data_IF_575136930209
#
_entry.id   IF_575136930209
#
_cell.length_a   1.000
_cell.length_b   1.000
_cell.length_c   1.000
_cell.angle_alpha   90.00
_cell.angle_beta   90.00
_cell.angle_gamma   90.00
#
_symmetry.space_group_name_H-M   'P 1'
#
loop_
_entity.id
_entity.type
_entity.pdbx_description
1 polymer ?
#
# COMPACT_ATOMS: atom_id res chain seq x y z
N UNK A 1 -8.12 -40.22 50.55
CA UNK A 1 -6.99 -39.54 49.56
C UNK A 1 -7.19 -39.78 48.20
N UNK A 2 -7.63 -37.85 48.14
CA UNK A 2 -7.82 -36.64 47.07
C UNK A 2 -7.42 -35.58 47.44
N UNK A 3 -5.87 -35.65 46.28
CA UNK A 3 -4.78 -34.53 46.33
C UNK A 3 -6.12 -33.41 46.05
N UNK A 4 -6.09 -32.03 46.17
CA UNK A 4 -6.84 -30.96 45.79
C UNK A 4 -5.88 -30.15 44.55
N UNK A 5 -6.56 -30.57 43.47
CA UNK A 5 -6.14 -29.46 42.47
C UNK A 5 -5.74 -28.42 42.53
N UNK A 6 -4.09 -28.25 42.11
CA UNK A 6 -3.77 -26.46 42.17
C UNK A 6 -4.35 -26.25 41.24
N UNK A 7 -4.61 -24.62 40.98
CA UNK A 7 -5.20 -23.52 40.26
C UNK A 7 -4.32 -23.23 39.30
N UNK A 8 -4.26 -23.51 38.00
CA UNK A 8 -3.06 -23.16 36.96
C UNK A 8 -2.92 -21.99 36.91
N UNK A 9 -1.79 -21.39 37.62
CA UNK A 9 -1.71 -19.64 37.67
C UNK A 9 -1.77 -19.35 36.05
N UNK A 10 -2.00 -17.62 35.95
CA UNK A 10 -1.53 -17.17 34.60
C UNK A 10 -0.53 -17.70 33.83
N UNK A 11 -0.76 -17.87 32.42
CA UNK A 11 0.49 -18.23 32.02
C UNK A 11 1.15 -17.00 31.80
N UNK A 12 2.87 -17.44 31.54
CA UNK A 12 3.56 -16.62 31.84
C UNK A 12 4.22 -15.50 30.69
N UNK A 13 3.60 -15.90 29.65
CA UNK A 13 3.64 -15.56 28.32
C UNK A 13 2.40 -14.56 28.41
N UNK A 14 2.92 -12.95 28.27
CA UNK A 14 1.56 -12.18 27.75
C UNK A 14 0.88 -12.50 26.86
N UNK A 15 -0.47 -11.61 26.68
CA UNK A 15 -1.32 -11.90 25.75
C UNK A 15 -1.17 -11.88 23.91
N UNK A 16 -0.81 -13.10 23.85
CA UNK A 16 -0.28 -13.70 22.56
C UNK A 16 -1.18 -12.89 21.29
N UNK A 17 -1.06 -11.59 20.63
CA UNK A 17 -1.92 -11.23 19.93
C UNK A 17 -1.91 -11.50 18.14
N UNK A 18 -2.60 -12.13 18.10
CA UNK A 18 -2.32 -12.72 15.90
C UNK A 18 -1.85 -11.53 15.34
N UNK A 19 -1.70 -11.95 14.00
CA UNK A 19 -1.47 -11.03 12.75
C UNK A 19 -2.83 -10.66 12.55
N UNK A 20 -3.23 -9.59 12.17
CA UNK A 20 -4.44 -8.84 11.79
C UNK A 20 -4.80 -10.03 10.12
N UNK A 21 -5.44 -10.45 9.91
CA UNK A 21 -5.51 -11.03 8.43
C UNK A 21 -6.70 -10.58 7.95
N UNK A 22 -7.58 -8.98 8.26
CA UNK A 22 -8.64 -8.98 7.69
C UNK A 22 -9.70 -9.71 8.40
N UNK A 23 -11.12 -9.68 7.43
CA UNK A 23 -12.09 -10.25 7.62
C UNK A 23 -12.46 -11.36 8.77
N UNK A 24 -11.31 -12.40 8.09
CA UNK A 24 -11.24 -13.89 9.02
C UNK A 24 -11.37 -14.12 10.13
N UNK A 25 -10.52 -13.27 10.84
CA UNK A 25 -10.04 -13.35 12.35
C UNK A 25 -10.50 -11.79 12.89
N UNK A 26 -10.72 -11.05 12.36
CA UNK A 26 -11.37 -9.76 12.73
C UNK A 26 -11.49 -10.23 14.18
N UNK A 27 -12.86 -10.77 14.37
CA UNK A 27 -13.35 -11.09 15.81
C UNK A 27 -12.52 -11.62 16.71
N UNK A 28 -11.70 -12.38 16.28
CA UNK A 28 -10.90 -13.51 17.28
C UNK A 28 -9.49 -11.96 17.86
N UNK A 29 -9.01 -11.00 16.57
CA UNK A 29 -7.75 -10.39 16.86
C UNK A 29 -8.64 -9.25 17.57
N UNK A 30 -9.55 -8.53 17.49
CA UNK A 30 -10.13 -7.63 18.00
C UNK A 30 -10.71 -7.90 19.96
N UNK A 31 -10.69 -8.97 19.97
CA UNK A 31 -10.80 -9.76 21.30
C UNK A 31 -9.77 -9.77 22.06
N UNK A 32 -8.69 -10.28 21.67
CA UNK A 32 -6.99 -10.23 21.45
C UNK A 32 -6.48 -9.37 22.28
N UNK A 33 -6.41 -8.10 21.07
CA UNK A 33 -6.15 -6.11 21.54
C UNK A 33 -7.04 -6.01 22.66
N UNK A 34 -8.18 -6.60 22.95
CA UNK A 34 -9.16 -5.89 23.99
C UNK A 34 -8.37 -6.63 25.41
N UNK A 35 -7.99 -7.96 25.45
CA UNK A 35 -7.67 -8.54 26.33
C UNK A 35 -6.38 -8.13 26.22
N UNK A 36 -5.88 -8.07 25.50
CA UNK A 36 -4.15 -7.32 25.99
C UNK A 36 -4.13 -5.76 26.71
N UNK A 37 -5.18 -5.07 26.47
CA UNK A 37 -5.41 -3.63 26.75
C UNK A 37 -5.70 -3.69 27.83
N UNK A 38 -6.62 -4.83 28.46
CA UNK A 38 -7.00 -4.56 29.56
C UNK A 38 -6.19 -5.47 30.61
N UNK A 39 -5.31 -6.36 30.09
CA UNK A 39 -4.16 -6.77 30.95
C UNK A 39 -2.54 -5.47 31.30
N UNK A 40 -3.01 -4.70 30.09
CA UNK A 40 -1.81 -4.00 30.47
C UNK A 40 -2.33 -2.77 31.39
N UNK A 41 -4.01 -2.09 31.31
CA UNK A 41 -4.56 -1.34 32.02
C UNK A 41 -4.24 -0.10 30.88
N UNK A 42 -4.87 -0.15 30.09
CA UNK A 42 -5.04 0.69 28.72
C UNK A 42 -6.29 0.45 28.37
N UNK A 43 -7.28 -0.08 28.15
CA UNK A 43 -8.25 -0.68 27.78
C UNK A 43 -9.01 1.39 27.76
N UNK A 44 -8.79 1.94 28.62
CA UNK A 44 -9.69 3.11 28.61
C UNK A 44 -9.51 4.04 26.91
N UNK A 45 -7.98 3.62 26.66
CA UNK A 45 -7.48 4.61 25.76
C UNK A 45 -8.22 4.02 24.23
N UNK A 46 -8.87 2.98 24.25
CA UNK A 46 -9.61 2.07 23.11
C UNK A 46 -10.79 2.43 23.08
N UNK A 47 -11.78 2.76 23.99
CA UNK A 47 -13.12 3.29 24.51
C UNK A 47 -13.37 4.55 24.32
N UNK A 48 -12.65 5.33 24.96
CA UNK A 48 -13.17 6.78 25.61
C UNK A 48 -11.93 7.49 24.89
N UNK A 49 -12.50 9.27 23.99
CA UNK A 49 -11.65 9.82 23.73
C UNK A 49 -11.36 10.58 24.94
N UNK A 50 -9.90 10.38 25.61
CA UNK A 50 -9.14 11.05 26.85
C UNK A 50 -8.64 11.50 26.40
N UNK A 51 -8.47 13.28 26.87
CA UNK A 51 -8.07 14.50 26.36
C UNK A 51 -7.06 14.62 27.35
N UNK A 52 -5.71 15.25 27.01
CA UNK A 52 -4.36 14.99 27.06
C UNK A 52 -4.80 16.56 28.92
N UNK A 53 -4.14 15.87 29.81
CA UNK A 53 -4.50 16.00 31.14
C UNK A 53 -3.06 17.46 31.27
N UNK A 54 -3.77 18.36 32.05
CA UNK A 54 -3.08 20.11 32.24
C UNK A 54 -1.70 19.35 32.63
N UNK A 55 -1.49 18.55 33.86
CA UNK A 55 0.41 18.78 34.20
C UNK A 55 0.74 17.76 33.58
N UNK A 56 2.06 18.43 33.73
CA UNK A 56 3.27 17.59 32.62
C UNK A 56 3.74 16.16 33.13
N UNK A 57 3.38 15.88 34.41
CA UNK A 57 3.94 14.05 35.24
C UNK A 57 2.34 13.48 34.71
N UNK A 58 1.40 13.85 34.77
CA UNK A 58 -0.08 13.05 33.82
C UNK A 58 0.17 13.10 32.68
N UNK A 59 0.54 13.95 31.79
CA UNK A 59 0.68 14.38 30.50
C UNK A 59 1.70 12.89 30.07
N UNK A 60 3.07 12.89 30.75
CA UNK A 60 3.75 12.43 30.03
C UNK A 60 3.39 10.63 30.21
N UNK A 61 2.48 10.67 31.30
CA UNK A 61 1.86 9.25 31.50
C UNK A 61 0.80 8.73 30.34
N UNK A 62 0.10 9.56 30.10
CA UNK A 62 -0.50 9.91 29.26
C UNK A 62 -0.21 9.36 27.42
N UNK A 63 0.81 10.24 27.37
CA UNK A 63 1.48 9.46 26.50
C UNK A 63 1.90 8.53 26.21
N UNK A 64 2.87 7.64 27.45
CA UNK A 64 3.33 6.47 27.21
C UNK A 64 2.34 5.82 27.09
N UNK A 65 1.17 5.60 27.79
CA UNK A 65 0.13 4.74 27.47
C UNK A 65 -0.65 4.93 26.40
N UNK A 66 -0.86 5.63 25.76
CA UNK A 66 -1.07 5.90 23.84
C UNK A 66 -0.59 4.97 22.83
N UNK A 67 0.90 5.44 23.45
CA UNK A 67 2.11 5.03 22.75
C UNK A 67 2.33 3.57 22.79
N UNK A 68 2.19 2.63 23.96
CA UNK A 68 2.21 1.52 24.16
C UNK A 68 0.60 0.47 23.67
N UNK A 69 -0.21 1.46 23.84
CA UNK A 69 -1.98 1.09 22.75
C UNK A 69 -1.47 1.01 21.57
N UNK A 70 -0.99 1.84 20.87
CA UNK A 70 -0.88 1.97 19.69
C UNK A 70 0.41 1.14 19.07
N UNK A 71 1.25 0.97 19.64
CA UNK A 71 2.39 -0.73 19.49
C UNK A 71 2.05 -1.39 19.35
N UNK A 72 1.11 -1.78 20.11
CA UNK A 72 0.34 -3.11 20.49
C UNK A 72 -0.41 -3.37 19.49
N UNK A 73 -1.10 -2.49 19.00
CA UNK A 73 -1.97 -2.65 17.66
C UNK A 73 -1.17 -2.86 16.23
N UNK A 74 -0.02 -1.77 16.28
CA UNK A 74 0.81 -1.57 15.15
C UNK A 74 1.40 -3.18 14.52
N UNK A 75 1.98 -3.43 15.90
CA UNK A 75 2.56 -4.54 15.58
C UNK A 75 2.34 -6.05 14.93
N UNK A 76 0.13 -5.84 15.52
CA UNK A 76 -0.35 -6.83 14.69
C UNK A 76 -0.97 -6.76 13.24
N UNK A 77 -0.23 -5.51 12.64
CA UNK A 77 -0.61 -5.01 11.52
C UNK A 77 -0.31 -4.89 10.17
N UNK A 78 0.93 -6.28 10.11
CA UNK A 78 1.74 -6.10 9.28
C UNK A 78 1.29 -6.27 7.91
N UNK A 79 0.06 -7.22 7.69
CA UNK A 79 -0.15 -7.34 6.50
C UNK A 79 -1.21 -6.28 5.54
N UNK A 80 -1.69 -5.44 6.64
CA UNK A 80 -2.85 -4.02 6.22
C UNK A 80 -2.58 -2.82 6.56
N UNK A 81 -1.16 -2.61 7.07
CA UNK A 81 -0.57 -1.36 7.62
C UNK A 81 -0.59 -1.01 5.84
N UNK A 82 0.32 -1.18 4.90
CA UNK A 82 0.04 -0.22 3.89
C UNK A 82 -1.31 -0.03 3.21
N UNK A 83 -2.64 -0.84 3.03
CA UNK A 83 -3.29 -0.55 3.24
C UNK A 83 -4.41 0.68 3.96
N UNK A 84 -4.40 0.69 5.01
CA UNK A 84 -4.79 1.82 5.90
C UNK A 84 -4.20 3.19 5.06
N UNK A 85 -2.52 2.94 5.15
CA UNK A 85 -2.42 3.99 4.24
C UNK A 85 -2.39 4.62 2.99
N UNK A 86 -2.98 3.37 1.92
CA UNK A 86 -3.57 3.56 0.91
C UNK A 86 -5.25 4.05 0.94
N UNK A 87 -5.64 4.05 2.13
CA UNK A 87 -7.22 4.59 2.68
C UNK A 87 -7.07 5.94 3.00
N UNK A 88 -5.42 6.36 2.93
CA UNK A 88 -5.82 8.05 3.75
C UNK A 88 -5.21 7.80 5.04
N UNK A 89 -5.41 6.81 5.81
CA UNK A 89 -4.61 6.76 7.08
C UNK A 89 -3.71 7.37 7.67
N UNK A 90 -3.28 8.22 8.58
CA UNK A 90 -2.32 8.84 8.77
C UNK A 90 -1.47 7.99 9.81
N UNK A 91 0.11 7.70 9.29
CA UNK A 91 1.19 6.96 10.10
C UNK A 91 1.00 7.29 11.47
N UNK A 92 1.24 8.88 11.78
CA UNK A 92 1.64 9.46 12.77
C UNK A 92 0.79 9.58 13.69
N UNK A 93 -1.37 9.20 13.11
CA UNK A 93 -1.96 9.38 14.41
C UNK A 93 -1.96 8.84 15.73
N UNK A 94 -2.54 9.97 16.54
CA UNK A 94 -1.17 9.43 17.95
C UNK A 94 -2.39 8.68 18.49
N UNK A 95 -3.74 8.87 18.36
CA UNK A 95 -5.14 8.50 18.99
C UNK A 95 -4.98 6.79 18.58
N UNK A 96 -4.93 5.98 19.59
CA UNK A 96 -4.98 3.74 19.40
C UNK A 96 -6.77 3.83 19.10
N UNK A 97 -7.71 4.65 19.18
CA UNK A 97 -9.32 4.20 18.67
C UNK A 97 -9.19 4.58 18.03
N UNK A 98 -8.68 6.13 17.01
CA UNK A 98 -8.76 6.18 15.45
C UNK A 98 -8.17 4.87 15.00
N UNK A 99 -7.22 4.41 15.18
CA UNK A 99 -6.61 3.67 14.85
C UNK A 99 -7.35 2.43 14.87
N UNK A 100 -7.79 1.77 16.01
CA UNK A 100 -8.85 0.81 15.93
C UNK A 100 -10.43 1.30 15.10
N UNK A 101 -10.85 2.03 15.20
CA UNK A 101 -12.16 2.51 14.43
C UNK A 101 -11.74 2.29 12.60
N UNK A 102 -10.64 2.73 12.31
CA UNK A 102 -10.11 3.07 10.92
C UNK A 102 -10.13 1.41 10.11
N UNK A 103 -9.58 0.65 11.14
CA UNK A 103 -9.23 -0.84 11.00
C UNK A 103 -10.57 -1.65 10.81
N UNK A 104 -11.25 -1.01 11.81
CA UNK A 104 -12.92 -1.65 11.92
C UNK A 104 -13.57 -1.30 10.35
N UNK A 105 -13.50 0.40 9.85
CA UNK A 105 -13.75 0.54 8.41
C UNK A 105 -13.03 -0.23 7.70
N UNK A 106 -11.67 -0.02 7.39
CA UNK A 106 -11.52 -0.76 6.49
C UNK A 106 -11.06 -2.54 6.16
N UNK A 107 -11.87 -2.97 7.46
CA UNK A 107 -12.27 -4.08 7.37
C UNK A 107 -14.40 -4.88 7.19
N UNK A 108 -14.79 -3.48 7.12
CA UNK A 108 -15.83 -3.46 6.99
C UNK A 108 -15.95 -3.17 4.98
N UNK A 109 -15.09 -2.72 4.82
CA UNK A 109 -15.24 -1.92 3.69
C UNK A 109 -14.73 -3.30 2.79
N UNK A 110 -14.01 -3.98 3.12
CA UNK A 110 -13.74 -5.21 2.35
C UNK A 110 -14.64 -6.72 2.46
N UNK A 111 -15.65 -6.39 3.28
CA UNK A 111 -16.36 -7.18 3.73
C UNK A 111 -17.01 -7.26 2.32
N UNK A 112 -17.86 -5.28 2.00
CA UNK A 112 -18.57 -5.19 1.02
C UNK A 112 -18.28 -5.58 -0.47
N UNK A 113 -16.72 -5.97 -0.52
CA UNK A 113 -15.95 -6.37 -1.99
C UNK A 113 -16.55 -7.35 -2.44
N UNK A 114 -16.85 -7.21 -4.05
CA UNK A 114 -17.73 -8.86 -4.03
C UNK A 114 -16.10 -9.25 -5.06
N UNK A 115 -15.66 -10.66 -4.58
CA UNK A 115 -15.00 -11.67 -5.07
C UNK A 115 -14.27 -11.51 -6.74
N UNK A 116 -15.53 -11.19 -7.64
CA UNK A 116 -15.62 -10.89 -9.16
C UNK A 116 -14.13 -9.87 -9.04
N UNK A 117 -14.40 -8.64 -8.28
CA UNK A 117 -13.55 -7.36 -8.31
C UNK A 117 -12.33 -7.40 -8.27
N UNK A 118 -12.39 -8.15 -6.48
CA UNK A 118 -10.96 -8.50 -6.17
C UNK A 118 -10.20 -9.14 -7.35
N UNK A 119 -10.84 -10.57 -7.89
CA UNK A 119 -10.31 -11.57 -8.47
C UNK A 119 -10.04 -10.62 -10.08
N UNK A 120 -10.88 -9.98 -10.64
CA UNK A 120 -10.47 -8.91 -11.75
C UNK A 120 -8.98 -7.81 -11.50
N UNK A 121 -9.13 -7.34 -10.00
CA UNK A 121 -7.58 -6.48 -9.52
C UNK A 121 -6.31 -7.91 -9.98
N UNK A 122 -6.72 -8.50 -9.29
CA UNK A 122 -5.62 -9.21 -9.01
C UNK A 122 -4.98 -9.81 -10.40
N UNK A 123 -6.11 -10.09 -11.77
CA UNK A 123 -5.66 -10.84 -12.87
C UNK A 123 -5.17 -9.84 -13.91
N UNK A 124 -5.61 -8.33 -13.28
CA UNK A 124 -4.78 -6.85 -14.09
C UNK A 124 -3.83 -6.04 -13.21
N UNK A 125 -3.09 -6.48 -11.93
CA UNK A 125 -2.62 -5.39 -11.60
C UNK A 125 -1.33 -5.22 -12.33
N UNK A 126 -1.06 -4.28 -12.12
CA UNK A 126 -0.07 -3.44 -13.02
C UNK A 126 0.71 -2.38 -11.83
N UNK A 127 2.44 -2.72 -11.95
CA UNK A 127 3.27 -1.70 -10.73
C UNK A 127 2.85 0.09 -11.46
N UNK A 128 2.46 0.26 -12.50
CA UNK A 128 2.16 1.63 -13.14
C UNK A 128 0.85 2.16 -12.30
N UNK A 129 0.03 1.57 -11.70
CA UNK A 129 -1.05 2.06 -10.88
C UNK A 129 -0.63 2.28 -9.11
N UNK A 130 0.94 2.05 -8.91
CA UNK A 130 1.21 2.37 -7.73
C UNK A 130 2.65 3.28 -8.01
N UNK A 131 2.22 3.91 -6.94
CA UNK A 131 3.61 5.05 -6.69
C UNK A 131 4.80 5.06 -5.73
N UNK A 132 5.12 3.51 -5.79
CA UNK A 132 6.43 2.74 -5.47
C UNK A 132 5.87 1.23 -5.32
N UNK A 133 7.14 0.07 -5.90
CA UNK A 133 7.26 -0.85 -5.45
C UNK A 133 6.69 -1.80 -4.54
N UNK A 134 6.99 -1.29 -3.44
CA UNK A 134 6.73 -1.54 -1.90
C UNK A 134 5.23 -1.55 -2.21
N UNK A 135 4.42 -0.69 -2.20
CA UNK A 135 2.71 -0.72 -2.19
C UNK A 135 1.97 -1.18 -3.37
N UNK A 136 2.55 -1.69 -4.74
CA UNK A 136 2.18 -2.88 -5.86
C UNK A 136 2.97 -4.20 -4.98
N UNK A 137 3.55 -4.66 -4.11
CA UNK A 137 3.75 -5.32 -3.67
C UNK A 137 2.94 -5.68 -2.53
N UNK A 138 1.93 -5.25 -1.83
CA UNK A 138 1.94 -5.19 -0.52
C UNK A 138 0.22 -5.16 -0.95
N UNK A 139 -0.06 -4.52 -2.10
CA UNK A 139 -1.60 -5.16 -2.36
C UNK A 139 -1.62 -6.46 -3.71
N UNK A 140 -0.67 -7.36 -3.78
CA UNK A 140 -0.39 -8.35 -4.27
C UNK A 140 -0.66 -9.17 -3.39
N UNK A 141 0.18 -9.06 -2.09
CA UNK A 141 0.01 -9.87 -1.13
C UNK A 141 -0.89 -9.81 -0.56
N UNK A 142 -1.63 -8.97 -0.26
CA UNK A 142 -3.24 -8.81 0.06
C UNK A 142 -4.35 -9.44 -0.37
N UNK A 143 -4.17 -9.08 -2.19
CA UNK A 143 -5.11 -10.04 -3.10
C UNK A 143 -4.98 -10.86 -2.84
N UNK A 144 -3.65 -12.03 -2.99
CA UNK A 144 -3.07 -13.34 -2.66
C UNK A 144 -4.10 -14.00 -1.05
N UNK A 145 -4.20 -13.05 -0.26
CA UNK A 145 -4.54 -13.30 1.07
C UNK A 145 -6.28 -12.82 0.63
N UNK A 146 -6.42 -12.39 0.76
CA UNK A 146 -7.71 -11.82 1.05
C UNK A 146 -8.87 -13.05 0.04
N UNK A 147 -8.62 -13.14 -1.06
CA UNK A 147 -9.11 -14.09 -1.64
C UNK A 147 -8.50 -15.64 -1.76
N UNK A 148 -7.61 -16.56 -0.93
CA UNK A 148 -7.61 -16.73 0.40
C UNK A 148 -8.36 -17.37 1.16
N UNK A 149 -8.94 -16.18 1.35
CA UNK A 149 -9.88 -16.49 2.99
C UNK A 149 -11.67 -16.25 2.24
N UNK A 150 -11.72 -15.74 1.14
CA UNK A 150 -13.22 -16.12 0.71
C UNK A 150 -13.21 -17.53 -0.18
N UNK A 151 -12.66 -18.63 0.23
CA UNK A 151 -12.30 -20.00 -0.54
C UNK A 151 -12.04 -19.90 -2.21
N UNK A 152 -11.43 -18.76 -2.81
CA UNK A 152 -10.93 -18.38 -3.74
C UNK A 152 -9.37 -18.20 -3.78
N UNK A 153 -8.99 -19.43 -3.47
CA UNK A 153 -7.30 -19.48 -3.68
C UNK A 153 -6.69 -19.75 -5.17
N UNK A 154 -5.65 -18.83 -5.36
CA UNK A 154 -4.74 -19.30 -6.39
C UNK A 154 -3.53 -20.27 -6.30
N UNK A 155 -2.97 -20.85 -7.28
CA UNK A 155 -2.10 -21.47 -7.18
C UNK A 155 -0.87 -20.60 -7.26
N UNK A 156 0.62 -20.83 -5.96
CA UNK A 156 1.01 -20.05 -6.12
C UNK A 156 2.30 -19.87 -7.47
N UNK A 157 1.99 -20.75 -8.50
CA UNK A 157 3.25 -20.53 -9.55
C UNK A 157 1.63 -19.67 -10.36
N UNK A 158 0.47 -19.57 -10.32
CA UNK A 158 -0.30 -18.47 -11.25
C UNK A 158 -0.30 -17.65 -10.30
N UNK A 159 -0.27 -17.41 -9.11
CA UNK A 159 0.01 -15.59 -8.54
C UNK A 159 1.08 -14.96 -8.76
N UNK A 160 2.38 -16.21 -8.94
CA UNK A 160 3.58 -15.59 -9.52
C UNK A 160 3.32 -15.49 -10.87
N UNK A 161 2.96 -15.60 -11.88
CA UNK A 161 2.95 -15.21 -12.77
C UNK A 161 2.01 -14.23 -13.23
N UNK A 162 1.43 -13.76 -12.68
CA UNK A 162 0.47 -12.59 -12.51
C UNK A 162 1.26 -11.52 -12.47
N UNK A 163 1.85 -11.59 -10.68
CA UNK A 163 2.51 -10.44 -10.44
C UNK A 163 4.04 -9.85 -11.13
N UNK A 164 4.07 -10.94 -11.87
CA UNK A 164 5.04 -10.93 -12.84
C UNK A 164 4.86 -9.69 -14.13
N UNK A 165 3.70 -10.14 -14.37
CA UNK A 165 3.45 -9.34 -15.66
C UNK A 165 3.04 -8.02 -15.12
N UNK A 166 2.87 -8.08 -13.97
CA UNK A 166 2.42 -6.71 -13.62
C UNK A 166 3.93 -5.67 -13.77
N UNK A 167 4.54 -6.25 -13.56
CA UNK A 167 6.01 -5.65 -13.75
C UNK A 167 6.66 -4.76 -15.12
N UNK A 168 6.04 -5.50 -16.02
CA UNK A 168 6.36 -5.92 -17.75
C UNK A 168 6.56 -4.62 -18.09
N UNK A 169 5.48 -3.28 -17.90
CA UNK A 169 5.47 -1.77 -18.26
C UNK A 169 6.52 -1.20 -17.57
N UNK A 170 6.73 -0.98 -16.40
CA UNK A 170 7.88 -0.53 -15.16
C UNK A 170 9.05 -1.03 -15.50
N UNK A 171 9.29 -2.44 -15.44
CA UNK A 171 10.69 -3.20 -15.37
C UNK A 171 10.80 -3.88 -16.38
N UNK A 172 10.67 -3.79 -17.54
CA UNK A 172 10.92 -4.75 -19.11
C UNK A 172 12.23 -5.77 -18.84
N UNK A 173 13.33 -5.25 -18.51
CA UNK A 173 14.39 -6.04 -18.40
C UNK A 173 14.37 -7.33 -17.29
N UNK A 174 13.86 -6.64 -16.21
CA UNK A 174 13.92 -7.80 -14.99
C UNK A 174 12.49 -8.44 -15.13
N UNK A 175 11.49 -8.10 -15.39
CA UNK A 175 10.60 -8.87 -16.15
C UNK A 175 10.68 -9.70 -17.09
N UNK A 176 11.73 -9.89 -17.90
CA UNK A 176 12.59 -10.89 -19.03
C UNK A 176 13.66 -11.88 -18.13
N UNK A 177 14.06 -11.31 -16.78
CA UNK A 177 14.85 -11.98 -15.84
C UNK A 177 14.03 -13.21 -14.84
N UNK A 178 13.04 -12.27 -14.50
CA UNK A 178 12.29 -13.28 -13.47
C UNK A 178 11.00 -14.43 -14.29
N UNK A 179 11.34 -13.94 -15.69
CA UNK A 179 10.20 -15.11 -16.68
C UNK A 179 11.40 -16.23 -17.00
N UNK A 180 12.60 -15.55 -17.29
CA UNK A 180 13.51 -16.72 -17.43
C UNK A 180 13.67 -17.53 -15.93
N UNK A 181 14.00 -17.36 -14.74
CA UNK A 181 14.17 -18.23 -13.57
C UNK A 181 12.79 -18.38 -12.93
N UNK A 182 11.38 -18.12 -13.58
CA UNK A 182 10.22 -19.00 -13.58
C UNK A 182 10.28 -20.46 -14.37
N UNK A 183 10.55 -20.40 -15.64
CA UNK A 183 10.95 -21.04 -16.61
C UNK A 183 11.84 -22.40 -15.96
N UNK A 184 12.93 -21.73 -15.25
CA UNK A 184 13.89 -22.37 -14.98
C UNK A 184 13.66 -23.38 -13.55
N UNK A 185 12.40 -22.84 -13.20
CA UNK A 185 11.60 -23.03 -11.52
C UNK A 185 12.38 -23.05 -10.92
N UNK A 186 13.37 -21.95 -11.03
CA UNK A 186 13.91 -21.35 -9.76
C UNK A 186 13.30 -20.74 -8.75
N UNK A 187 12.14 -19.65 -9.57
CA UNK A 187 11.42 -18.72 -8.65
C UNK A 187 10.17 -19.09 -7.88
N UNK A 188 10.06 -18.71 -7.01
CA UNK A 188 8.29 -18.97 -6.31
C UNK A 188 8.10 -17.72 -5.62
N UNK A 189 7.09 -17.78 -5.08
CA UNK A 189 6.05 -16.71 -4.35
C UNK A 189 6.92 -15.90 -3.23
N UNK A 190 7.76 -16.70 -2.50
CA UNK A 190 8.40 -16.23 -1.17
C UNK A 190 9.43 -15.39 -1.99
N UNK A 191 10.30 -16.10 -2.93
CA UNK A 191 11.95 -15.48 -3.48
C UNK A 191 10.97 -13.94 -4.34
N UNK A 192 10.08 -14.44 -4.85
CA UNK A 192 9.31 -13.02 -5.91
C UNK A 192 9.07 -12.06 -4.93
N UNK A 193 8.35 -12.33 -4.00
CA UNK A 193 8.33 -11.10 -3.35
C UNK A 193 9.25 -10.44 -2.29
N UNK A 194 10.57 -11.25 -1.61
CA UNK A 194 11.71 -11.05 -1.44
C UNK A 194 12.64 -10.13 -2.75
N UNK A 195 12.23 -10.66 -3.93
CA UNK A 195 13.02 -10.01 -4.69
C UNK A 195 12.62 -8.17 -4.87
N UNK A 196 11.16 -8.61 -4.88
CA UNK A 196 10.54 -6.92 -4.66
C UNK A 196 10.55 -6.07 -3.91
N UNK A 197 10.99 -6.57 -2.93
CA UNK A 197 11.23 -5.81 -1.55
C UNK A 197 12.45 -5.84 -1.32
N UNK A 198 13.56 -6.03 -1.67
CA UNK A 198 15.37 -5.93 -2.09
C UNK A 198 15.28 -5.01 -2.71
N UNK A 199 14.44 -4.79 -4.26
CA UNK A 199 13.85 -3.84 -5.08
C UNK A 199 13.62 -2.42 -4.83
N UNK A 200 12.69 -2.70 -3.80
CA UNK A 200 11.55 -1.34 -3.50
C UNK A 200 12.74 -0.49 -2.53
N UNK A 201 13.02 -1.50 -1.83
CA UNK A 201 14.41 -0.15 -0.74
C UNK A 201 15.41 0.50 -1.82
N UNK A 202 15.94 -0.06 -2.65
CA UNK A 202 16.69 0.83 -3.69
C UNK A 202 16.53 1.89 -4.32
N UNK A 203 14.50 1.41 -4.95
CA UNK A 203 13.91 2.45 -5.36
C UNK A 203 14.53 4.03 -5.38
N UNK A 204 13.79 4.11 -3.73
CA UNK A 204 14.37 5.67 -3.47
C UNK A 204 15.95 6.57 -3.78
N UNK A 205 16.21 5.51 -3.94
CA UNK A 205 18.47 6.08 -4.72
C UNK A 205 18.46 6.42 -5.40
N UNK A 206 18.01 5.29 -6.41
CA UNK A 206 17.61 5.49 -8.15
C UNK A 206 17.11 6.78 -8.22
N UNK A 207 16.10 7.67 -7.45
CA UNK A 207 15.54 8.83 -7.93
C UNK A 207 15.97 10.06 -7.58
N UNK A 208 17.35 9.78 -6.65
CA UNK A 208 18.06 10.99 -6.07
C UNK A 208 19.29 11.20 -7.00
N UNK A 209 19.69 10.34 -7.46
CA UNK A 209 20.72 10.09 -8.17
C UNK A 209 20.45 10.44 -9.74
N UNK A 210 19.57 9.75 -10.49
CA UNK A 210 18.85 10.19 -11.82
C UNK A 210 18.30 12.25 -11.25
N UNK A 211 17.79 12.38 -10.72
CA UNK A 211 17.72 13.90 -10.51
C UNK A 211 19.19 14.97 -10.26
N UNK A 212 19.38 14.31 -9.17
CA UNK A 212 20.87 14.82 -9.60
C UNK A 212 22.03 14.81 -10.46
N UNK A 213 22.02 13.90 -11.78
CA UNK A 213 22.17 13.74 -12.68
C UNK A 213 21.87 14.88 -13.96
N UNK A 214 20.40 14.70 -13.84
CA UNK A 214 19.71 16.14 -14.98
C UNK A 214 20.50 17.37 -14.57
N UNK A 215 20.32 17.46 -12.97
CA UNK A 215 20.71 18.89 -12.42
C UNK A 215 22.06 19.43 -12.87
N UNK A 216 22.90 18.19 -12.77
CA UNK A 216 24.42 18.73 -13.48
C UNK A 216 24.44 18.59 -14.80
N UNK A 217 23.69 18.28 -15.40
CA UNK A 217 23.25 18.20 -17.01
C UNK A 217 22.81 19.43 -17.29
N UNK A 218 21.49 20.11 -16.99
CA UNK A 218 21.04 20.91 -17.20
C UNK A 218 22.52 22.17 -16.98
N UNK A 219 23.40 22.65 -16.44
CA UNK A 219 23.88 22.98 -15.61
C UNK A 219 25.28 23.25 -15.96
N UNK A 220 25.36 22.61 -17.20
CA UNK A 220 26.65 21.89 -18.31
C UNK A 220 25.84 23.03 -19.49
N UNK A 221 24.92 22.42 -20.17
CA UNK A 221 24.12 23.16 -21.21
C UNK A 221 24.17 24.78 -21.16
N UNK A 222 23.86 25.71 -20.22
CA UNK A 222 23.60 26.93 -19.59
C UNK A 222 25.36 27.73 -20.19
N UNK A 223 26.31 26.92 -20.27
CA UNK A 223 27.50 27.74 -20.35
C UNK A 223 28.44 27.76 -21.93
N UNK A 224 27.28 27.52 -22.88
CA UNK A 224 27.70 27.26 -23.97
C UNK A 224 27.00 28.50 -25.16
N UNK A 225 27.35 29.59 -24.74
CA UNK A 225 26.67 31.02 -25.39
C UNK A 225 27.54 30.57 -26.51
N UNK A 226 27.19 30.22 -27.55
CA UNK A 226 27.56 30.95 -29.07
C UNK A 226 27.41 32.28 -29.34
N UNK A 227 27.99 33.59 -29.35
CA UNK A 227 27.90 35.04 -30.12
C UNK A 227 27.90 34.44 -31.31
N UNK A 228 26.99 34.35 -32.23
CA UNK A 228 26.62 34.62 -33.84
C UNK A 228 25.15 35.41 -33.27
N UNK A 229 25.85 36.54 -34.34
CA UNK A 229 25.06 37.39 -34.62
C UNK A 229 24.04 37.06 -35.74
N UNK A 230 22.86 37.95 -36.05
CA UNK A 230 21.85 37.64 -36.70
C UNK A 230 21.88 37.76 -38.25
N UNK A 231 21.41 37.11 -39.28
CA UNK A 231 21.44 37.02 -40.33
C UNK A 231 19.54 37.55 -40.26
N UNK A 232 19.88 39.20 -41.70
CA UNK A 232 18.63 39.42 -41.76
C UNK A 232 17.91 38.82 -43.01
N UNK A 233 16.36 38.74 -42.20
CA UNK A 233 15.38 38.07 -43.04
C UNK A 233 14.88 38.93 -44.65
N UNK A 234 14.79 38.47 -45.70
CA UNK A 234 14.01 39.15 -46.82
C UNK A 234 12.33 38.49 -46.54
N UNK A 235 11.24 40.01 -46.40
CA UNK A 235 10.10 39.43 -46.55
C UNK A 235 9.76 39.36 -48.19
N UNK A 236 8.87 37.98 -48.33
CA UNK A 236 8.36 37.68 -48.99
C UNK A 236 6.33 38.19 -48.65
N UNK A 237 5.68 38.96 -49.51
CA UNK A 237 4.16 39.08 -49.69
C UNK A 237 3.44 37.83 -50.01
N UNK A 238 2.13 37.88 -49.80
CA UNK A 238 0.64 37.33 -50.49
C UNK A 238 -0.15 36.52 -50.26
N UNK A 239 -0.77 36.65 -49.53
CA UNK A 239 -2.63 36.16 -49.38
C UNK A 239 -2.87 35.83 -51.04
N UNK A 240 -3.92 34.89 -50.75
CA UNK A 240 -5.08 34.97 -50.82
C UNK A 240 -6.00 34.02 -50.38
N UNK A 241 -7.54 34.51 -49.60
CA UNK A 241 -8.28 33.98 -49.19
C UNK A 241 -8.97 33.31 -49.68
N UNK A 242 -9.19 31.77 -48.82
CA UNK A 242 -10.84 31.28 -49.95
C UNK A 242 -11.71 30.62 -48.84
N UNK A 243 -12.95 31.04 -48.75
CA UNK A 243 -14.35 30.29 -48.74
C UNK A 243 -14.14 29.25 -47.98
N UNK A 244 -15.17 28.90 -46.60
CA UNK A 244 -16.79 29.13 -46.41
C UNK A 244 -17.43 27.83 -46.85
N UNK A 245 -18.44 27.18 -46.02
CA UNK A 245 -19.16 26.45 -46.05
C UNK A 245 -19.22 25.72 -44.35
N UNK A 246 -19.87 25.50 -43.80
CA UNK A 246 -21.73 25.59 -44.10
C UNK A 246 -22.34 24.49 -43.42
N UNK A 247 -22.64 24.60 -42.36
CA UNK A 247 -23.29 22.91 -40.91
C UNK A 247 -24.07 22.17 -42.09
N UNK A 248 -23.78 20.69 -41.88
CA UNK A 248 -25.31 20.04 -42.19
C UNK A 248 -25.49 18.85 -40.60
N UNK A 249 -26.31 19.33 -39.77
CA UNK A 249 -27.17 18.49 -38.65
C UNK A 249 -27.57 17.29 -39.00
N UNK A 250 -27.81 16.20 -38.70
CA UNK A 250 -28.51 14.85 -38.45
C UNK A 250 -28.49 13.89 -37.32
N UNK A 251 -29.15 13.39 -37.09
CA UNK A 251 -30.16 13.29 -36.39
C UNK A 251 -30.18 11.82 -35.06
N UNK A 252 -31.40 12.00 -34.34
CA UNK A 252 -31.61 11.22 -33.20
C UNK A 252 -32.00 9.70 -33.81
N UNK A 253 -32.07 8.29 -33.21
CA UNK A 253 -32.40 7.36 -33.17
C UNK A 253 -31.89 6.31 -31.43
N UNK A 254 -32.87 6.14 -30.28
CA UNK A 254 -32.75 5.36 -29.87
C UNK A 254 -32.99 4.06 -30.28
N UNK A 255 -32.06 2.90 -29.44
CA UNK A 255 -32.42 1.29 -29.72
C UNK A 255 -33.01 1.07 -28.74
N UNK A 256 -33.99 0.24 -28.57
CA UNK A 256 -34.90 -0.73 -27.39
C UNK A 256 -33.87 -1.09 -26.76
#
# INVERSE_FOLDING_TARGET
MTSPSTPKGPDPEGPNIPFLLGTKNLEEWKNKIMHAMAYNNLERHMRDYIAQPGGAAEAAVWHRERLNARILIKTSLALIRDMLVAEGWDEDEPDPKLLFEAIGDLTAAMDELPVSTLMNELCHIDCLDFSSLAKYQSRAVFLKHILAQMDCSFSDTALTWVVINGLENKYPRWYQDLCRAMAAGSLDWEKLMRAISTRAIKEPQEKEETTAREEKQHKSTDSMSWDAGPPTSPKLKGSPKNNGYGPSGRESTPFV
#
